data_IF_878386292434
#
_entry.id   IF_878386292434
#
_cell.length_a   1.000
_cell.length_b   1.000
_cell.length_c   1.000
_cell.angle_alpha   90.00
_cell.angle_beta   90.00
_cell.angle_gamma   90.00
#
_symmetry.space_group_name_H-M   'P 1'
#
loop_
_entity.id
_entity.type
_entity.pdbx_description
1 polymer ?
#
# COMPACT_ATOMS: atom_id res chain seq x y z
N UNK A 1 16.69 -19.93 12.03
CA UNK A 1 16.16 -19.29 10.72
C UNK A 1 15.17 -19.40 10.01
N UNK A 2 14.46 -18.20 9.07
CA UNK A 2 13.27 -18.72 8.76
C UNK A 2 13.07 -18.36 7.13
N UNK A 3 12.82 -18.89 6.13
CA UNK A 3 13.06 -18.83 4.55
C UNK A 3 11.19 -18.18 4.32
N UNK A 4 11.56 -17.03 3.25
CA UNK A 4 10.31 -16.08 3.08
C UNK A 4 9.99 -16.48 1.32
N UNK A 5 9.10 -16.40 1.02
CA UNK A 5 8.76 -15.84 -0.56
C UNK A 5 7.91 -14.56 -0.39
N UNK A 6 8.38 -14.10 -1.08
CA UNK A 6 7.62 -12.64 -0.90
C UNK A 6 6.97 -12.38 -2.76
N UNK A 7 6.10 -12.30 -2.87
CA UNK A 7 5.33 -11.78 -4.60
C UNK A 7 6.25 -11.08 -5.37
N UNK A 8 6.66 -9.60 -4.36
CA UNK A 8 7.70 -9.05 -5.17
C UNK A 8 8.70 -8.25 -4.45
N UNK A 9 9.55 -7.55 -4.42
CA UNK A 9 10.10 -7.04 -3.67
C UNK A 9 11.13 -5.71 -4.82
N UNK A 10 11.48 -4.36 -3.92
CA UNK A 10 11.95 -3.81 -4.94
C UNK A 10 13.15 -4.03 -5.72
N UNK A 11 13.44 -2.69 -6.91
CA UNK A 11 14.42 -3.20 -7.58
C UNK A 11 16.06 -2.43 -7.15
N UNK A 12 15.71 -1.86 -5.88
CA UNK A 12 16.67 -1.37 -5.01
C UNK A 12 16.29 -1.23 -3.74
N UNK A 13 16.47 -1.73 -2.84
CA UNK A 13 16.46 -0.96 -0.72
C UNK A 13 16.46 0.89 -0.88
N UNK A 14 16.55 1.43 -1.63
CA UNK A 14 16.79 2.62 -1.19
C UNK A 14 15.53 3.01 -1.17
N UNK A 15 14.58 3.63 0.28
CA UNK A 15 13.45 4.01 0.51
C UNK A 15 12.82 5.28 -0.34
N UNK A 16 13.39 5.84 -1.03
CA UNK A 16 13.05 7.16 -1.42
C UNK A 16 12.95 6.73 -3.18
N UNK A 17 13.30 5.65 -3.69
CA UNK A 17 12.79 4.85 -4.94
C UNK A 17 11.59 4.23 -5.17
N UNK A 18 10.69 5.20 -6.13
CA UNK A 18 9.73 4.83 -6.34
C UNK A 18 8.75 3.79 -5.51
N UNK A 19 8.95 2.57 -5.43
CA UNK A 19 7.78 2.11 -4.29
C UNK A 19 8.86 0.80 -3.51
N UNK A 20 10.37 1.38 -3.37
CA UNK A 20 11.15 -0.12 -2.89
C UNK A 20 11.04 -0.12 -1.52
N UNK A 21 10.82 0.73 -1.29
CA UNK A 21 10.27 1.52 0.37
C UNK A 21 9.45 0.35 1.06
N UNK A 22 8.34 -0.44 0.43
CA UNK A 22 7.64 -1.32 0.83
C UNK A 22 8.08 -2.37 1.04
N UNK A 23 9.22 -2.75 0.46
CA UNK A 23 9.95 -3.74 1.02
C UNK A 23 10.54 -3.98 2.07
N UNK A 24 11.32 -2.79 2.51
CA UNK A 24 11.78 -2.67 3.72
C UNK A 24 10.78 -2.72 4.91
N UNK A 25 9.77 -2.34 4.61
CA UNK A 25 8.87 -2.79 6.24
C UNK A 25 8.37 -3.72 5.65
N UNK A 26 8.12 -4.53 4.72
CA UNK A 26 8.02 -5.81 5.36
C UNK A 26 8.38 -7.05 5.71
N UNK A 27 9.73 -6.64 5.30
CA UNK A 27 10.59 -7.59 6.01
C UNK A 27 10.78 -6.92 7.36
N UNK A 28 10.65 -6.01 8.05
CA UNK A 28 11.25 -6.17 9.32
C UNK A 28 12.87 -5.15 9.70
N UNK A 29 12.91 -4.75 8.43
CA UNK A 29 14.44 -3.97 8.49
C UNK A 29 13.86 -2.24 8.64
N UNK A 30 12.51 -1.81 8.28
CA UNK A 30 12.61 -0.50 8.06
C UNK A 30 11.22 0.21 9.63
N UNK A 31 11.31 1.66 9.88
CA UNK A 31 10.15 1.38 10.27
C UNK A 31 10.34 2.91 10.18
N UNK A 32 8.80 3.62 10.55
CA UNK A 32 8.38 4.78 10.60
C UNK A 32 7.94 5.95 12.16
N UNK A 33 7.81 6.62 11.42
CA UNK A 33 7.32 7.71 12.72
C UNK A 33 6.36 7.12 14.08
N UNK A 34 5.22 6.00 12.92
CA UNK A 34 3.99 5.75 13.51
C UNK A 34 4.14 4.56 12.33
N UNK A 35 2.97 3.49 13.01
CA UNK A 35 2.25 2.33 12.34
C UNK A 35 1.15 2.44 11.73
N UNK A 36 0.68 1.82 10.78
CA UNK A 36 -1.50 1.77 11.26
C UNK A 36 -1.50 0.06 11.32
N UNK A 37 -2.39 -0.13 12.34
CA UNK A 37 -2.82 -1.95 12.24
C UNK A 37 -4.01 -1.81 10.81
N UNK A 38 -3.97 -3.63 10.91
CA UNK A 38 -5.24 -3.10 9.91
C UNK A 38 -6.75 -3.37 9.92
N UNK A 39 -6.92 -2.40 11.38
CA UNK A 39 -8.36 -2.01 11.80
C UNK A 39 -8.07 -0.36 11.35
N UNK A 40 -7.25 0.21 11.15
CA UNK A 40 -6.68 1.58 10.28
C UNK A 40 -6.30 2.44 11.61
N UNK A 41 -6.20 2.09 12.66
CA UNK A 41 -5.60 2.83 13.70
C UNK A 41 -3.91 2.51 13.98
N UNK A 42 -3.58 4.18 14.10
CA UNK A 42 -2.27 4.87 14.34
C UNK A 42 -1.71 4.27 15.88
N UNK A 43 -0.20 3.36 15.59
CA UNK A 43 -0.03 2.84 16.89
C UNK A 43 1.39 3.90 16.60
N UNK A 44 2.13 4.14 18.13
CA UNK A 44 3.35 4.19 18.21
C UNK A 44 4.52 3.42 17.38
N UNK A 45 5.52 4.14 17.08
CA UNK A 45 6.47 3.63 16.51
C UNK A 45 8.13 3.96 17.00
N UNK A 46 8.21 4.79 15.84
CA UNK A 46 9.58 5.49 16.23
C UNK A 46 9.32 6.88 16.76
N UNK A 47 8.64 7.51 17.06
CA UNK A 47 7.47 8.53 17.67
C UNK A 47 6.52 7.35 18.67
N UNK A 48 6.70 7.98 19.89
CA UNK A 48 5.90 7.33 21.11
C UNK A 48 4.35 8.03 21.42
N UNK A 49 4.31 9.43 20.96
CA UNK A 49 3.55 10.09 20.96
C UNK A 49 3.36 11.02 19.70
N UNK A 50 2.29 11.74 19.68
CA UNK A 50 2.32 12.72 18.56
C UNK A 50 0.46 13.72 18.94
N UNK A 51 0.53 14.66 18.82
CA UNK A 51 -0.23 15.82 18.59
C UNK A 51 -0.53 17.10 17.73
N UNK A 52 -1.28 16.85 17.30
CA UNK A 52 -1.81 17.75 15.87
C UNK A 52 -2.09 19.17 16.60
N UNK A 53 -1.01 20.55 17.38
CA UNK A 53 -0.97 21.23 17.39
C UNK A 53 -2.14 22.35 17.62
N UNK A 54 -2.02 22.66 15.88
CA UNK A 54 -2.92 23.39 15.70
C UNK A 54 -3.24 22.94 13.55
N UNK A 55 -3.73 23.92 13.02
CA UNK A 55 -4.16 23.13 11.48
C UNK A 55 -3.17 22.63 10.53
N UNK A 56 -1.71 23.46 10.64
CA UNK A 56 -0.56 23.50 10.06
C UNK A 56 0.68 22.80 10.92
N UNK A 57 0.54 22.65 12.39
CA UNK A 57 1.38 22.26 13.03
C UNK A 57 1.25 20.95 13.86
N UNK A 58 2.25 20.05 13.59
CA UNK A 58 2.06 18.80 14.07
C UNK A 58 3.54 18.77 15.15
N UNK A 59 3.43 18.02 16.12
CA UNK A 59 4.34 17.52 17.26
C UNK A 59 4.73 16.56 17.85
N UNK A 60 5.87 15.55 17.49
CA UNK A 60 6.21 14.59 18.00
C UNK A 60 7.17 14.15 18.56
N UNK A 61 6.77 13.13 19.96
CA UNK A 61 8.14 12.75 20.40
C UNK A 61 8.16 11.74 20.16
N UNK A 62 9.93 12.02 19.92
CA UNK A 62 11.09 10.83 18.98
C UNK A 62 11.08 10.06 20.21
N UNK A 63 10.81 8.45 20.18
CA UNK A 63 11.40 7.79 21.25
C UNK A 63 12.70 7.65 21.37
N UNK A 64 13.01 7.78 22.67
CA UNK A 64 14.96 7.58 23.27
C UNK A 64 15.29 5.94 22.77
N UNK A 65 16.92 5.83 23.02
CA UNK A 65 17.25 4.82 22.98
C UNK A 65 17.15 3.88 21.94
N UNK A 66 17.13 3.81 20.93
CA UNK A 66 16.54 3.90 19.29
C UNK A 66 17.94 3.79 18.87
N UNK A 67 18.51 3.01 18.06
CA UNK A 67 19.88 2.79 17.48
C UNK A 67 19.59 2.23 16.35
N UNK A 68 20.17 3.02 15.22
CA UNK A 68 20.46 2.36 13.79
C UNK A 68 21.08 1.07 13.81
N UNK A 69 21.20 0.34 12.64
CA UNK A 69 21.77 -1.28 11.82
C UNK A 69 23.39 -0.85 12.61
N UNK A 70 24.05 0.28 11.83
CA UNK A 70 25.60 0.64 12.28
C UNK A 70 25.58 1.12 13.65
N UNK A 71 24.58 0.74 14.95
CA UNK A 71 25.01 1.22 16.06
C UNK A 71 25.05 2.78 16.52
N UNK A 72 24.73 3.51 15.50
CA UNK A 72 24.59 5.24 16.01
C UNK A 72 23.22 5.29 16.54
N UNK A 73 22.80 6.20 17.44
CA UNK A 73 22.64 6.98 18.17
C UNK A 73 21.14 7.28 17.20
N UNK A 74 19.37 6.96 17.21
CA UNK A 74 18.59 7.34 16.56
C UNK A 74 18.25 8.81 17.59
N UNK A 75 18.43 10.02 16.85
CA UNK A 75 18.21 11.21 17.58
C UNK A 75 16.85 12.20 17.09
N UNK A 76 16.24 13.04 17.41
CA UNK A 76 15.67 13.89 16.39
C UNK A 76 15.74 14.70 15.07
N UNK A 77 17.04 14.94 15.56
CA UNK A 77 17.92 15.66 14.54
C UNK A 77 18.49 14.64 13.78
N UNK A 78 18.69 13.41 13.57
CA UNK A 78 18.73 12.17 12.10
C UNK A 78 17.42 11.87 12.06
N UNK A 79 16.44 11.99 12.57
CA UNK A 79 14.47 11.59 12.05
C UNK A 79 14.16 13.00 11.11
N UNK A 80 15.35 14.18 11.35
CA UNK A 80 14.87 15.48 10.71
C UNK A 80 15.31 15.19 9.05
N UNK A 81 16.89 14.86 9.78
CA UNK A 81 17.37 14.45 8.06
C UNK A 81 16.96 13.68 7.64
N UNK A 82 16.62 12.41 8.25
CA UNK A 82 15.73 11.66 6.96
C UNK A 82 14.35 11.92 6.36
N UNK A 83 13.71 12.19 6.89
CA UNK A 83 12.32 12.93 6.34
C UNK A 83 12.66 14.09 5.18
N UNK A 84 13.58 14.67 5.77
CA UNK A 84 14.17 16.10 4.46
C UNK A 84 14.64 15.71 3.16
N UNK A 85 15.68 14.10 3.34
CA UNK A 85 15.94 13.73 2.37
C UNK A 85 14.94 12.89 1.54
N UNK A 86 14.10 12.52 2.18
CA UNK A 86 13.17 11.94 1.44
C UNK A 86 12.52 12.60 0.82
N UNK A 87 12.19 13.89 1.48
CA UNK A 87 11.51 14.80 0.73
C UNK A 87 12.06 15.81 -0.32
N UNK A 88 13.14 15.38 -0.43
CA UNK A 88 14.45 15.86 -1.61
C UNK A 88 14.57 15.19 -2.88
N UNK A 89 14.70 13.66 -2.77
CA UNK A 89 14.69 12.81 -3.52
C UNK A 89 13.68 12.08 -4.26
N UNK A 90 12.55 12.54 -3.30
CA UNK A 90 10.92 11.72 -3.88
C UNK A 90 10.37 13.00 -3.95
N UNK A 91 9.77 13.26 -5.52
CA UNK A 91 8.57 14.58 -5.72
C UNK A 91 7.43 14.16 -4.81
N UNK A 92 7.22 12.80 -5.30
CA UNK A 92 5.56 12.54 -4.60
C UNK A 92 5.65 12.33 -3.06
N UNK A 93 6.48 11.79 -2.43
CA UNK A 93 6.73 12.24 -0.78
C UNK A 93 6.54 13.72 -0.60
N UNK A 94 7.29 14.31 -1.11
CA UNK A 94 7.24 16.33 -0.46
C UNK A 94 5.91 16.57 -0.59
N UNK A 95 5.01 15.85 -1.89
CA UNK A 95 4.10 16.78 -2.40
C UNK A 95 2.95 16.09 -1.70
N UNK A 96 3.30 14.71 -1.03
CA UNK A 96 2.22 13.92 -0.25
C UNK A 96 1.98 14.98 1.53
N UNK A 97 3.34 15.18 2.04
CA UNK A 97 3.42 15.78 3.51
C UNK A 97 3.23 17.03 3.26
N UNK A 98 3.65 17.89 1.86
CA UNK A 98 3.53 19.45 2.12
C UNK A 98 4.27 19.93 3.17
N UNK A 99 5.09 19.26 3.82
CA UNK A 99 6.14 20.25 4.95
C UNK A 99 6.30 21.35 4.83
N UNK A 100 6.76 22.53 5.30
CA UNK A 100 7.13 24.01 5.10
C UNK A 100 8.41 24.03 5.92
N UNK A 101 8.61 23.28 6.86
CA UNK A 101 9.60 23.07 7.80
C UNK A 101 9.36 22.12 8.94
N UNK A 102 10.61 21.73 9.40
CA UNK A 102 11.01 20.75 10.54
C UNK A 102 12.39 21.42 11.36
N UNK A 103 11.50 21.67 12.55
CA UNK A 103 12.29 22.27 14.10
C UNK A 103 12.68 20.92 14.98
N UNK A 104 13.59 20.49 15.76
CA UNK A 104 13.94 19.81 17.02
C UNK A 104 13.72 20.58 18.23
N UNK A 105 13.15 20.33 19.03
CA UNK A 105 13.02 20.60 20.42
C UNK A 105 12.61 19.78 21.13
N UNK A 106 14.19 19.43 22.03
CA UNK A 106 14.42 18.75 22.88
C UNK A 106 14.39 16.92 22.45
N UNK A 107 13.20 16.81 22.91
CA UNK A 107 13.14 14.81 22.65
C UNK A 107 11.82 14.97 21.25
N UNK A 108 11.43 16.61 20.97
CA UNK A 108 10.14 16.51 19.98
C UNK A 108 10.69 17.24 18.38
N UNK A 109 9.99 16.53 17.67
CA UNK A 109 10.16 16.69 15.74
C UNK A 109 8.77 17.91 15.93
N UNK A 110 9.08 18.91 15.77
CA UNK A 110 7.63 20.00 15.21
C UNK A 110 7.86 19.98 13.74
N UNK A 111 6.81 19.42 13.28
CA UNK A 111 6.59 19.92 11.77
C UNK A 111 5.54 20.47 11.36
N UNK A 112 5.79 21.93 10.61
CA UNK A 112 5.04 22.49 9.82
C UNK A 112 4.52 21.92 8.63
N UNK A 113 3.59 22.68 7.98
CA UNK A 113 2.90 22.34 6.99
C UNK A 113 2.57 23.75 6.29
N UNK A 114 2.54 23.56 4.63
CA UNK A 114 2.18 24.49 3.82
C UNK A 114 0.74 25.10 4.09
N UNK A 115 -0.17 24.48 4.32
CA UNK A 115 -1.57 24.65 4.59
C UNK A 115 -2.13 23.34 5.66
N UNK A 116 -3.22 23.68 6.07
CA UNK A 116 -3.88 22.72 6.83
C UNK A 116 -3.95 21.25 6.33
N UNK A 117 -3.08 20.46 7.48
CA UNK A 117 -3.12 18.81 7.14
C UNK A 117 -3.28 17.95 8.35
N UNK A 118 -4.28 17.88 8.37
CA UNK A 118 -4.93 16.76 9.51
C UNK A 118 -4.75 15.59 8.69
N UNK A 119 -4.22 15.07 8.01
CA UNK A 119 -3.11 13.48 7.21
C UNK A 119 -2.24 13.61 7.08
N UNK A 120 -1.29 14.18 7.53
CA UNK A 120 0.15 14.38 8.10
C UNK A 120 0.61 13.08 8.32
N UNK A 121 -0.10 12.67 9.59
CA UNK A 121 0.68 11.62 10.41
C UNK A 121 0.42 10.44 9.57
N UNK A 122 -0.83 10.08 8.58
CA UNK A 122 -1.09 8.84 7.52
C UNK A 122 -0.02 8.96 6.78
N UNK A 123 0.30 10.14 6.36
CA UNK A 123 1.22 10.59 5.04
C UNK A 123 2.73 10.16 5.77
N UNK A 124 2.69 9.98 6.71
CA UNK A 124 4.08 9.76 7.61
C UNK A 124 4.06 8.53 7.67
N UNK A 125 3.21 7.58 8.18
CA UNK A 125 3.30 6.09 8.01
C UNK A 125 3.73 5.79 6.74
N UNK A 126 3.58 6.32 5.25
CA UNK A 126 4.13 5.33 4.09
C UNK A 126 5.25 4.80 4.12
N UNK A 127 5.89 3.85 4.08
CA UNK A 127 6.73 3.07 3.46
C UNK A 127 8.02 3.98 3.18
N UNK A 128 7.66 5.06 2.82
CA UNK A 128 9.22 5.93 1.81
C UNK A 128 9.47 7.02 3.18
N UNK A 129 8.87 6.87 3.85
CA UNK A 129 9.15 7.63 5.20
C UNK A 129 9.42 6.72 6.62
N UNK A 130 10.28 5.81 5.91
CA UNK A 130 11.38 5.15 6.83
C UNK A 130 12.11 5.67 7.40
N UNK A 131 12.73 5.83 9.14
CA UNK A 131 13.72 6.21 9.30
C UNK A 131 15.33 5.66 8.88
N UNK A 132 15.79 6.50 8.26
CA UNK A 132 17.78 5.85 8.01
C UNK A 132 18.48 6.88 8.47
N UNK A 133 19.62 6.51 8.83
CA UNK A 133 20.98 7.46 8.63
C UNK A 133 21.50 7.86 7.26
N UNK A 134 20.97 9.20 7.62
CA UNK A 134 21.74 9.82 6.49
C UNK A 134 23.02 10.34 6.13
N UNK A 135 23.96 9.87 7.40
CA UNK A 135 25.30 10.05 7.28
C UNK A 135 25.90 8.89 6.13
N UNK A 136 24.94 7.97 6.34
CA UNK A 136 25.79 6.77 5.78
C UNK A 136 25.07 6.27 4.62
N UNK A 137 25.54 6.82 3.28
CA UNK A 137 24.32 6.76 2.00
C UNK A 137 25.45 5.80 1.05
N UNK A 138 26.47 5.64 1.52
CA UNK A 138 27.22 4.53 -0.24
C UNK A 138 26.42 3.91 -0.01
N UNK A 139 25.75 2.39 0.53
CA UNK A 139 25.31 1.45 -0.08
C UNK A 139 23.59 1.70 -0.08
N UNK A 140 23.08 3.20 0.06
CA UNK A 140 21.29 2.80 0.32
C UNK A 140 20.68 2.05 -0.63
N UNK A 141 21.24 1.88 -1.80
CA UNK A 141 20.32 1.11 -2.70
C UNK A 141 20.28 -0.44 -2.32
N UNK A 142 21.38 -1.35 -1.59
CA UNK A 142 21.55 -2.40 -1.85
C UNK A 142 21.02 -2.80 0.03
N UNK A 143 22.02 -1.64 0.78
CA UNK A 143 22.26 -1.80 2.51
C UNK A 143 21.61 -0.78 3.37
N UNK A 144 20.60 0.14 2.93
CA UNK A 144 20.65 1.30 3.82
C UNK A 144 20.37 0.64 5.70
N UNK A 145 20.70 1.70 6.16
CA UNK A 145 20.79 1.94 7.49
C UNK A 145 19.75 2.13 8.45
N UNK A 146 18.81 1.20 8.63
CA UNK A 146 17.69 1.52 9.21
C UNK A 146 17.59 1.46 10.86
N UNK A 147 16.38 0.90 11.39
CA UNK A 147 15.74 0.83 12.68
C UNK A 147 15.60 -0.43 13.12
N UNK A 148 15.01 -1.20 12.53
CA UNK A 148 14.23 -1.87 12.62
C UNK A 148 14.68 -3.38 12.86
N UNK A 149 14.15 -4.59 13.60
CA UNK A 149 14.48 -5.65 14.51
C UNK A 149 15.61 -6.49 13.53
N UNK A 150 15.61 -6.19 12.10
CA UNK A 150 16.01 -7.34 10.99
C UNK A 150 17.16 -6.13 10.23
N UNK A 151 18.16 -6.49 9.95
CA UNK A 151 19.40 -5.49 9.79
C UNK A 151 19.61 -6.54 8.34
N UNK A 152 19.63 -5.40 7.03
CA UNK A 152 20.02 -6.66 5.54
C UNK A 152 21.74 -6.37 5.56
N UNK A 153 22.14 -8.06 5.62
CA UNK A 153 23.66 -8.26 5.69
C UNK A 153 24.18 -8.42 3.58
N UNK A 154 23.10 -8.89 2.88
CA UNK A 154 22.76 -9.07 1.60
C UNK A 154 21.70 -8.56 0.80
N UNK A 155 22.26 -8.30 -0.35
CA UNK A 155 20.79 -8.18 -1.03
C UNK A 155 21.04 -8.95 -2.24
N UNK A 156 20.27 -9.42 -3.15
CA UNK A 156 20.48 -9.93 -5.08
C UNK A 156 19.65 -9.11 -5.49
N UNK A 157 19.22 -8.44 -5.99
CA UNK A 157 18.12 -7.90 -7.26
C UNK A 157 17.73 -9.14 -7.86
N UNK A 158 15.90 -9.49 -7.52
CA UNK A 158 15.70 -9.88 -8.01
C UNK A 158 15.37 -11.92 -7.59
N UNK A 159 16.04 -11.84 -6.69
CA UNK A 159 16.67 -13.05 -6.17
C UNK A 159 16.50 -13.42 -4.32
N UNK A 160 17.03 -12.68 -3.85
CA UNK A 160 17.12 -12.99 -2.31
C UNK A 160 17.50 -11.42 -1.69
N UNK A 161 17.11 -11.20 -0.16
CA UNK A 161 17.22 -10.37 0.73
C UNK A 161 17.93 -11.01 1.84
N UNK A 162 19.26 -11.65 2.68
CA UNK A 162 19.63 -12.03 3.90
C UNK A 162 19.52 -10.97 4.81
N UNK A 163 19.07 -11.58 5.75
CA UNK A 163 18.93 -10.61 7.05
C UNK A 163 19.20 -11.42 8.56
N UNK A 164 19.92 -10.33 9.45
CA UNK A 164 20.12 -11.22 10.57
C UNK A 164 19.44 -10.25 11.79
N UNK A 165 19.21 -10.54 12.94
CA UNK A 165 18.86 -9.75 13.70
C UNK A 165 19.74 -8.76 14.73
N UNK A 166 18.93 -7.70 14.99
CA UNK A 166 20.08 -6.45 15.32
C UNK A 166 19.22 -6.82 16.71
N UNK A 167 20.52 -7.40 17.85
CA UNK A 167 20.50 -7.39 19.00
C UNK A 167 20.57 -6.02 19.47
N UNK A 168 20.27 -4.82 18.95
CA UNK A 168 20.23 -3.71 20.33
C UNK A 168 18.88 -2.88 19.52
N UNK A 169 17.90 -3.67 18.85
CA UNK A 169 17.00 -3.08 18.36
C UNK A 169 15.79 -2.78 19.92
N UNK A 170 15.70 -1.60 19.53
CA UNK A 170 14.34 -1.12 20.56
C UNK A 170 13.46 -1.59 21.40
N UNK A 171 12.63 -2.74 20.51
CA UNK A 171 11.32 -3.48 20.72
C UNK A 171 11.89 -5.02 21.29
N UNK A 172 13.18 -5.04 22.00
CA UNK A 172 13.17 -6.56 22.37
C UNK A 172 14.39 -7.25 21.55
N UNK A 173 14.64 -8.12 21.88
CA UNK A 173 15.39 -9.57 21.17
C UNK A 173 14.17 -10.11 19.86
N UNK A 174 14.85 -9.64 18.46
CA UNK A 174 13.87 -10.12 17.36
C UNK A 174 13.55 -12.21 17.79
N UNK A 175 12.81 -12.67 17.73
CA UNK A 175 12.31 -13.83 17.61
C UNK A 175 13.32 -15.17 16.85
N UNK A 176 13.71 -14.30 15.61
CA UNK A 176 14.67 -15.36 14.55
C UNK A 176 16.03 -14.92 14.39
N UNK A 177 16.95 -15.81 14.56
CA UNK A 177 18.45 -15.08 14.34
C UNK A 177 18.45 -14.68 12.90
N UNK A 178 18.04 -15.14 12.23
CA UNK A 178 18.15 -14.68 10.38
C UNK A 178 16.54 -14.99 9.55
N UNK A 179 17.06 -14.11 8.57
CA UNK A 179 15.66 -14.52 7.64
C UNK A 179 16.46 -14.41 6.56
N UNK A 180 16.00 -15.63 4.78
CA UNK A 180 16.59 -15.20 3.85
C UNK A 180 14.74 -15.27 3.53
N UNK A 181 14.93 -13.61 2.42
CA UNK A 181 13.63 -13.51 1.91
C UNK A 181 14.10 -13.75 -0.03
N UNK A 182 13.06 -14.80 -0.35
CA UNK A 182 13.40 -14.85 -1.85
C UNK A 182 12.47 -14.23 -2.56
N UNK A 183 12.92 -13.74 -3.45
CA UNK A 183 11.58 -12.95 -4.91
C UNK A 183 11.22 -14.12 -5.82
N UNK A 184 9.42 -14.82 -5.64
CA UNK A 184 9.19 -15.56 -6.03
C UNK A 184 8.02 -14.80 -6.82
N UNK A 185 7.78 -13.98 -7.62
CA UNK A 185 6.68 -13.17 -8.68
C UNK A 185 5.27 -14.24 -8.63
N UNK A 186 6.00 -15.15 -9.50
CA UNK A 186 5.23 -16.41 -9.91
C UNK A 186 3.77 -17.15 -8.76
N UNK A 187 2.77 -16.80 -8.87
CA UNK A 187 1.84 -17.68 -8.03
C UNK A 187 2.01 -19.12 -7.58
N UNK A 188 2.05 -19.61 -8.53
CA UNK A 188 2.26 -21.13 -8.65
C UNK A 188 4.01 -21.79 -8.15
N UNK A 189 4.90 -20.54 -8.69
CA UNK A 189 6.06 -21.40 -8.14
C UNK A 189 6.30 -21.17 -6.74
N UNK A 190 5.19 -19.75 -6.10
CA UNK A 190 5.10 -19.26 -5.09
C UNK A 190 5.12 -20.74 -3.81
N UNK A 191 3.65 -21.13 -4.68
CA UNK A 191 2.72 -22.37 -3.85
C UNK A 191 3.85 -23.39 -3.87
N UNK A 192 4.73 -24.04 -5.05
CA UNK A 192 5.49 -25.12 -4.75
C UNK A 192 6.49 -24.93 -3.68
N UNK A 193 6.90 -23.61 -3.75
CA UNK A 193 8.42 -23.67 -3.22
C UNK A 193 8.02 -23.79 -1.31
N UNK A 194 6.87 -23.35 -0.58
CA UNK A 194 6.12 -23.57 0.34
C UNK A 194 5.65 -25.10 0.29
N UNK A 195 5.34 -26.02 -0.40
CA UNK A 195 4.89 -27.48 -0.97
C UNK A 195 6.03 -28.03 -0.45
N UNK A 196 7.30 -27.88 -1.38
CA UNK A 196 8.16 -28.61 -0.89
C UNK A 196 9.61 -28.14 0.15
N UNK A 197 8.95 -27.06 1.12
CA UNK A 197 10.09 -26.61 2.07
C UNK A 197 11.16 -25.92 2.15
N UNK A 198 11.13 -25.20 0.69
CA UNK A 198 12.22 -24.29 -0.03
C UNK A 198 11.83 -22.52 0.49
N UNK A 199 10.50 -22.63 1.21
CA UNK A 199 9.97 -21.31 2.06
C UNK A 199 9.34 -21.94 3.15
N UNK A 200 9.20 -21.35 4.40
CA UNK A 200 8.46 -21.67 5.20
C UNK A 200 7.13 -21.04 5.54
N UNK A 201 7.04 -19.84 4.61
CA UNK A 201 6.19 -18.56 4.48
C UNK A 201 5.70 -18.05 3.21
N UNK A 202 4.66 -17.76 2.81
CA UNK A 202 4.60 -17.00 1.50
C UNK A 202 3.61 -16.18 1.95
N UNK A 203 3.56 -14.64 1.33
CA UNK A 203 2.90 -13.98 1.17
C UNK A 203 2.07 -13.99 -0.47
N UNK A 204 0.88 -13.69 0.26
CA UNK A 204 -0.27 -13.46 -1.16
C UNK A 204 -0.72 -15.03 -2.04
N UNK A 205 -1.21 -15.90 -1.11
CA UNK A 205 -1.87 -16.97 -1.89
C UNK A 205 -3.30 -16.71 -2.75
N UNK A 206 -3.15 -16.77 -3.76
CA UNK A 206 -4.27 -16.42 -5.36
C UNK A 206 -5.24 -17.81 -4.72
N UNK A 207 -6.78 -17.92 -5.22
CA UNK A 207 -7.72 -18.60 -4.79
C UNK A 207 -7.61 -19.57 -5.31
N UNK A 208 -6.87 -19.85 -7.28
CA UNK A 208 -6.48 -21.15 -7.37
C UNK A 208 -5.50 -22.00 -6.66
N UNK A 209 -4.85 -21.23 -5.64
CA UNK A 209 -3.57 -22.20 -5.24
C UNK A 209 -4.31 -22.45 -3.29
N UNK A 210 -5.24 -21.94 -3.28
CA UNK A 210 -5.87 -22.25 -1.64
C UNK A 210 -6.03 -23.74 -1.62
N UNK A 211 -6.65 -24.00 -2.60
CA UNK A 211 -6.81 -26.03 -2.26
C UNK A 211 -5.54 -26.56 -2.27
N UNK A 212 -4.35 -25.95 -2.39
CA UNK A 212 -3.04 -27.65 -2.53
C UNK A 212 -2.46 -26.83 -0.95
N UNK A 213 -3.05 -25.84 0.16
CA UNK A 213 -2.82 -25.94 1.44
C UNK A 213 -3.90 -26.23 2.04
N UNK A 214 -4.04 -27.23 2.50
CA UNK A 214 -4.47 -28.71 3.46
C UNK A 214 -4.28 -28.64 4.63
N UNK A 215 -3.60 -29.90 5.04
CA UNK A 215 -3.27 -30.60 6.27
C UNK A 215 -2.20 -29.91 6.52
N UNK A 216 -1.71 -29.35 7.82
CA UNK A 216 -0.60 -29.08 7.76
C UNK A 216 0.44 -27.64 7.62
N UNK A 217 -0.58 -26.67 6.74
CA UNK A 217 -0.78 -25.56 6.25
C UNK A 217 -1.90 -24.46 7.08
N UNK A 218 -1.25 -23.31 7.51
CA UNK A 218 -1.70 -22.22 7.95
C UNK A 218 -1.98 -20.89 7.31
N UNK A 219 -3.52 -20.71 6.45
CA UNK A 219 -3.79 -19.70 5.81
C UNK A 219 -4.53 -18.76 6.89
N UNK A 220 -3.47 -17.27 7.16
CA UNK A 220 -3.97 -16.35 7.30
C UNK A 220 -4.25 -15.30 6.14
N UNK A 221 -5.73 -14.98 6.55
CA UNK A 221 -6.47 -14.26 5.67
C UNK A 221 -6.90 -12.67 6.59
N UNK A 222 -5.88 -11.48 5.91
CA UNK A 222 -6.21 -10.41 6.81
C UNK A 222 -6.97 -9.57 5.63
N UNK A 223 -8.00 -9.00 6.09
CA UNK A 223 -9.02 -8.03 5.61
C UNK A 223 -8.21 -6.69 5.55
N UNK A 224 -7.78 -6.27 3.97
CA UNK A 224 -7.18 -4.96 3.34
C UNK A 224 -7.90 -3.69 3.19
N UNK A 225 -7.32 -2.65 2.85
CA UNK A 225 -8.00 -1.91 2.36
C UNK A 225 -8.38 -1.51 1.31
N UNK A 226 -7.56 -2.35 0.00
CA UNK A 226 -7.65 -2.06 -1.42
C UNK A 226 -9.29 -2.56 -1.73
N UNK A 227 -9.31 -1.56 -2.59
CA UNK A 227 -10.73 -1.68 -3.29
C UNK A 227 -10.32 -1.90 -5.04
N UNK A 228 -10.56 -2.62 -5.75
CA UNK A 228 -10.96 -2.48 -7.27
C UNK A 228 -11.94 -1.59 -7.78
N UNK A 229 -11.58 -0.73 -8.64
CA UNK A 229 -12.76 0.44 -9.17
C UNK A 229 -12.53 0.38 -10.82
N UNK A 230 -13.53 0.96 -11.43
CA UNK A 230 -13.13 1.18 -12.66
C UNK A 230 -13.43 2.82 -12.64
N UNK A 231 -11.99 3.64 -12.78
CA UNK A 231 -11.99 4.81 -13.03
C UNK A 231 -12.65 5.92 -13.99
N UNK A 232 -13.58 6.38 -14.56
CA UNK A 232 -14.02 7.04 -15.37
C UNK A 232 -13.41 8.16 -15.97
N UNK A 233 -13.19 8.17 -17.10
CA UNK A 233 -12.34 9.07 -17.83
C UNK A 233 -13.99 10.39 -18.21
N UNK A 234 -13.93 11.51 -17.12
CA UNK A 234 -14.89 12.57 -17.76
C UNK A 234 -14.40 13.70 -18.31
N UNK A 235 -13.44 13.71 -19.34
CA UNK A 235 -13.14 14.83 -20.15
C UNK A 235 -14.66 14.84 -21.13
N UNK A 236 -15.08 15.85 -22.04
CA UNK A 236 -15.80 16.04 -22.93
C UNK A 236 -16.12 15.12 -23.99
N UNK A 237 -15.07 14.92 -24.64
CA UNK A 237 -14.30 13.76 -25.37
C UNK A 237 -14.80 12.50 -25.46
N UNK A 238 -14.94 12.04 -24.11
CA UNK A 238 -15.03 10.84 -23.14
C UNK A 238 -16.73 10.33 -23.40
N UNK A 239 -17.22 9.26 -23.55
CA UNK A 239 -18.64 8.49 -23.59
C UNK A 239 -19.11 8.38 -22.35
N UNK A 240 -17.84 8.84 -21.23
CA UNK A 240 -18.40 8.74 -19.64
C UNK A 240 -18.23 9.84 -19.22
N UNK A 241 -18.38 11.05 -19.98
CA UNK A 241 -18.19 12.60 -19.59
C UNK A 241 -20.05 12.21 -19.03
N UNK A 242 -21.04 11.37 -20.17
CA UNK A 242 -22.62 11.63 -19.68
C UNK A 242 -22.71 10.28 -18.84
N UNK A 243 -23.47 11.28 -17.74
CA UNK A 243 -23.72 10.60 -16.30
C UNK A 243 -24.77 9.37 -16.32
N UNK A 244 -25.50 9.33 -17.39
CA UNK A 244 -26.47 8.26 -17.82
C UNK A 244 -25.64 7.05 -18.13
N UNK A 245 -24.29 7.03 -19.22
CA UNK A 245 -23.55 6.17 -19.59
C UNK A 245 -22.93 5.07 -18.01
N UNK A 246 -22.52 6.45 -17.33
CA UNK A 246 -21.09 5.95 -16.09
C UNK A 246 -22.75 4.94 -15.06
N UNK A 247 -23.61 5.42 -15.07
CA UNK A 247 -25.25 5.16 -14.41
C UNK A 247 -25.51 3.77 -14.73
N UNK A 248 -25.31 3.36 -16.46
CA UNK A 248 -25.93 2.18 -16.78
C UNK A 248 -24.85 0.90 -17.07
N UNK A 249 -23.44 1.39 -16.85
CA UNK A 249 -22.32 0.55 -16.75
C UNK A 249 -22.28 0.09 -15.26
N UNK A 250 -22.89 0.98 -13.43
CA UNK A 250 -22.81 0.33 -12.93
C UNK A 250 -23.99 -0.45 -12.68
N UNK A 251 -24.85 -0.80 -12.81
CA UNK A 251 -25.99 -1.49 -13.44
C UNK A 251 -25.78 -2.42 -13.54
N UNK A 252 -24.94 -2.64 -14.83
CA UNK A 252 -24.68 -3.94 -15.88
C UNK A 252 -23.59 -5.23 -15.25
N UNK A 253 -22.67 -4.38 -13.78
CA UNK A 253 -21.63 -5.20 -13.57
C UNK A 253 -22.71 -5.99 -12.17
N UNK A 254 -22.33 -7.23 -12.54
CA UNK A 254 -22.51 -8.44 -11.45
C UNK A 254 -21.49 -7.93 -10.45
N UNK A 255 -21.45 -7.75 -9.59
CA UNK A 255 -20.32 -7.53 -8.10
C UNK A 255 -20.51 -8.51 -7.19
N UNK A 256 -21.21 -9.49 -7.35
CA UNK A 256 -20.87 -10.51 -6.24
C UNK A 256 -20.00 -11.59 -7.26
N UNK A 257 -20.13 -11.69 -8.87
CA UNK A 257 -19.74 -12.59 -9.50
C UNK A 257 -18.21 -11.83 -10.15
N UNK A 258 -18.18 -10.82 -9.86
CA UNK A 258 -16.58 -9.61 -9.71
C UNK A 258 -16.10 -10.19 -8.76
N UNK A 259 -16.54 -10.51 -7.68
CA UNK A 259 -15.83 -10.53 -5.58
C UNK A 259 -15.81 -11.92 -5.82
N UNK A 260 -16.63 -12.96 -6.63
CA UNK A 260 -16.12 -14.70 -6.44
C UNK A 260 -15.00 -14.74 -7.27
N UNK A 261 -15.07 -14.01 -8.44
CA UNK A 261 -13.94 -14.58 -9.44
C UNK A 261 -12.46 -13.83 -8.85
N UNK A 262 -12.78 -12.58 -7.79
CA UNK A 262 -11.23 -11.82 -7.39
C UNK A 262 -10.67 -12.95 -6.38
N UNK A 263 -11.58 -13.64 -5.54
CA UNK A 263 -11.37 -14.42 -4.70
C UNK A 263 -11.10 -13.53 -3.23
N UNK A 264 -10.16 -14.37 -2.56
CA UNK A 264 -9.49 -14.19 -1.31
C UNK A 264 -10.27 -13.21 -0.06
N UNK A 265 -11.39 -13.78 -0.22
CA UNK A 265 -12.61 -13.18 0.81
C UNK A 265 -12.84 -11.53 0.57
N UNK A 266 -12.94 -11.52 -1.05
CA UNK A 266 -13.16 -10.20 -1.47
C UNK A 266 -15.01 -10.05 -1.51
N UNK A 267 -15.29 -8.82 -0.90
CA UNK A 267 -16.60 -8.42 -1.03
C UNK A 267 -17.15 -7.57 -1.94
N UNK A 268 -18.33 -7.55 -2.71
CA UNK A 268 -18.85 -6.49 -3.46
C UNK A 268 -18.64 -5.20 -2.89
N UNK A 269 -18.15 -4.50 -3.51
CA UNK A 269 -18.16 -2.95 -3.58
C UNK A 269 -18.98 -1.84 -3.60
N UNK A 270 -19.06 -1.34 -2.73
CA UNK A 270 -20.35 -0.33 -2.43
C UNK A 270 -20.23 1.43 -2.20
N UNK A 271 -18.53 1.50 -1.99
CA UNK A 271 -18.18 2.39 -1.82
C UNK A 271 -16.82 2.45 -2.66
N UNK A 272 -15.96 3.56 -2.72
CA UNK A 272 -14.32 3.48 -2.82
C UNK A 272 -13.61 3.50 -1.95
N UNK A 273 -13.84 2.86 -0.48
CA UNK A 273 -12.97 2.54 0.70
C UNK A 273 -14.17 1.31 0.83
N UNK A 274 -13.36 0.28 1.78
CA UNK A 274 -14.18 -0.47 2.42
C UNK A 274 -14.56 -0.10 4.06
N UNK A 275 -15.42 -0.40 4.54
CA UNK A 275 -15.88 -0.57 5.76
C UNK A 275 -14.63 -0.55 6.66
N UNK A 276 -13.71 -1.15 6.84
CA UNK A 276 -12.68 -1.32 8.02
C UNK A 276 -11.74 0.19 7.38
N UNK A 277 -11.75 1.21 6.53
CA UNK A 277 -11.34 2.18 6.45
C UNK A 277 -11.97 3.36 7.28
N UNK A 278 -12.82 3.06 8.07
CA UNK A 278 -13.42 4.11 9.32
C UNK A 278 -13.73 5.81 8.46
N UNK A 279 -14.17 5.62 7.33
CA UNK A 279 -14.11 7.00 6.95
C UNK A 279 -15.31 7.13 6.12
N UNK A 280 -16.29 7.12 7.06
CA UNK A 280 -17.56 7.63 7.05
C UNK A 280 -18.52 6.35 6.02
N UNK A 281 -18.18 5.35 5.75
CA UNK A 281 -18.71 4.31 4.45
C UNK A 281 -19.99 4.28 4.59
N UNK A 282 -20.85 4.19 5.76
CA UNK A 282 -22.35 4.06 5.71
C UNK A 282 -23.39 5.10 5.43
N UNK A 283 -22.38 6.03 5.49
CA UNK A 283 -23.10 7.63 5.33
C UNK A 283 -23.20 7.37 3.40
N UNK A 284 -21.71 6.71 2.69
CA UNK A 284 -22.11 6.94 1.07
C UNK A 284 -22.27 5.72 0.25
N UNK A 285 -22.26 4.61 0.89
CA UNK A 285 -22.48 3.19 1.00
C UNK A 285 -23.29 3.18 -0.29
N UNK A 286 -23.63 2.78 -1.52
CA UNK A 286 -24.44 2.57 -2.62
C UNK A 286 -24.31 1.87 -3.08
N UNK A 287 -25.09 0.42 -2.75
CA UNK A 287 -24.96 -1.15 -3.51
C UNK A 287 -25.78 -0.95 -4.65
N UNK A 288 -25.08 -0.50 -5.99
CA UNK A 288 -26.21 -1.13 -7.21
C UNK A 288 -26.36 -2.10 -7.26
N UNK A 289 -27.59 -2.72 -7.49
CA UNK A 289 -27.55 -4.00 -7.78
C UNK A 289 -27.59 -3.82 -9.57
N UNK A 290 -26.91 -5.32 -9.72
CA UNK A 290 -27.17 -5.88 -11.04
C UNK A 290 -28.73 -5.67 -11.55
N UNK A 291 -28.71 -5.06 -12.75
CA UNK A 291 -30.22 -4.63 -13.27
C UNK A 291 -29.88 -4.44 -14.46
N UNK A 292 -29.95 -5.13 -15.69
CA UNK A 292 -29.81 -4.88 -17.40
C UNK A 292 -31.18 -3.81 -17.78
N UNK A 293 -32.27 -4.45 -17.21
CA UNK A 293 -33.27 -3.81 -17.78
C UNK A 293 -33.20 -1.86 -17.23
N UNK A 294 -32.83 -1.84 -15.99
CA UNK A 294 -32.61 -0.27 -15.21
C UNK A 294 -30.85 0.17 -16.51
N UNK A 295 -30.51 -0.59 -16.61
CA UNK A 295 -29.50 -0.05 -17.70
C UNK A 295 -29.59 0.24 -18.88
N UNK A 296 -30.46 -0.27 -19.44
CA UNK A 296 -31.13 -0.03 -20.81
C UNK A 296 -32.73 1.46 -20.42
N UNK A 297 -33.21 0.92 -19.55
CA UNK A 297 -34.10 2.50 -19.55
C UNK A 297 -33.35 3.58 -19.07
N UNK A 298 -32.13 3.42 -18.23
CA UNK A 298 -31.36 4.92 -18.56
C UNK A 298 -30.89 5.22 -19.65
N UNK A 299 -30.28 4.39 -20.41
CA UNK A 299 -29.96 5.21 -21.86
C UNK A 299 -30.88 5.56 -22.98
N UNK A 300 -32.01 4.61 -22.62
CA UNK A 300 -32.73 5.17 -23.74
C UNK A 300 -33.70 6.68 -22.93
N UNK A 301 -33.90 6.75 -21.61
CA UNK A 301 -34.25 8.12 -21.13
C UNK A 301 -33.06 9.06 -21.71
N UNK A 302 -32.07 8.82 -21.60
CA UNK A 302 -30.96 9.73 -22.02
C UNK A 302 -30.54 10.07 -23.83
N UNK A 303 -31.67 9.56 -24.35
CA UNK A 303 -31.70 9.67 -25.86
C UNK A 303 -30.86 8.26 -26.87
N UNK A 304 -30.43 7.69 -25.96
CA UNK A 304 -29.26 6.71 -26.73
C UNK A 304 -30.45 5.38 -27.16
N UNK A 305 -30.45 5.36 -28.53
CA UNK A 305 -31.09 4.12 -29.31
C UNK A 305 -30.33 3.13 -29.53
N UNK A 306 -30.67 1.57 -29.20
CA UNK A 306 -30.01 0.42 -30.47
C UNK A 306 -30.16 0.50 -31.81
N UNK A 307 -29.03 0.51 -32.30
CA UNK A 307 -28.63 0.85 -33.70
C UNK A 307 -28.99 -0.86 -34.87
N UNK A 308 -28.98 -1.24 -35.74
CA UNK A 308 -29.32 -2.48 -36.32
C UNK A 308 -28.37 -3.55 -35.76
N UNK A 309 -27.37 -3.32 -35.06
CA UNK A 309 -26.67 -4.09 -35.03
C UNK A 309 -26.62 -4.44 -33.51
N UNK A 310 -27.88 -3.68 -32.83
CA UNK A 310 -28.27 -4.07 -31.44
C UNK A 310 -27.21 -2.93 -30.24
N UNK A 311 -26.65 -2.63 -30.81
CA UNK A 311 -25.56 -1.17 -30.31
C UNK A 311 -26.38 -0.60 -29.96
N UNK A 312 -25.90 0.51 -28.47
CA UNK A 312 -26.64 1.83 -28.20
C UNK A 312 -25.76 2.89 -28.85
N UNK A 313 -26.70 4.03 -29.30
CA UNK A 313 -25.92 5.14 -30.46
C UNK A 313 -26.76 6.21 -29.65
N UNK A 314 -25.82 6.99 -30.14
CA UNK A 314 -26.91 8.73 -29.88
C UNK A 314 -26.35 9.75 -31.20
N UNK A 315 -27.02 10.21 -31.57
CA UNK A 315 -26.59 11.63 -32.51
C UNK A 315 -25.94 10.98 -33.44
N UNK A 316 -26.10 9.94 -34.22
CA UNK A 316 -25.67 9.04 -35.31
C UNK A 316 -24.32 8.56 -34.65
N UNK A 317 -23.63 8.52 -33.55
CA UNK A 317 -22.41 7.84 -32.88
C UNK A 317 -22.60 6.57 -32.12
N UNK A 318 -21.84 5.47 -32.29
CA UNK A 318 -21.88 4.11 -31.50
C UNK A 318 -21.47 4.53 -30.09
N UNK A 319 -22.00 4.23 -28.93
CA UNK A 319 -21.57 4.32 -28.00
C UNK A 319 -20.30 2.93 -27.78
N UNK A 320 -18.93 3.47 -27.73
CA UNK A 320 -17.86 2.65 -28.05
C UNK A 320 -17.37 2.87 -26.55
N UNK A 321 -16.70 2.43 -25.74
CA UNK A 321 -16.19 2.43 -24.03
C UNK A 321 -14.73 1.75 -24.15
N UNK A 322 -13.40 2.15 -23.92
CA UNK A 322 -12.23 1.19 -23.74
C UNK A 322 -11.93 1.44 -22.70
N UNK A 323 -11.39 -0.16 -21.95
CA UNK A 323 -11.18 -0.15 -20.76
C UNK A 323 -9.79 -0.55 -20.27
N UNK A 324 -8.98 0.41 -20.19
CA UNK A 324 -7.97 0.31 -20.23
C UNK A 324 -7.15 -0.58 -18.58
N UNK A 325 -6.70 -1.39 -18.71
CA UNK A 325 -5.81 -2.25 -17.41
C UNK A 325 -4.59 -1.89 -17.18
N UNK A 326 -4.05 -1.69 -15.89
CA UNK A 326 -3.11 -1.03 -15.76
C UNK A 326 -1.90 -2.54 -14.92
N UNK A 327 -1.09 -2.86 -15.15
CA UNK A 327 -0.42 -3.88 -14.50
C UNK A 327 -0.31 -5.46 -14.85
N UNK A 328 0.25 -6.00 -14.54
CA UNK A 328 0.74 -7.78 -15.07
C UNK A 328 -0.04 -8.65 -14.28
N UNK A 329 -0.87 -7.69 -12.75
CA UNK A 329 -1.46 -8.72 -12.23
C UNK A 329 -2.80 -9.49 -12.86
N UNK A 330 -2.97 -10.61 -13.69
CA UNK A 330 -3.58 -11.48 -13.81
C UNK A 330 -4.58 -11.92 -13.41
N UNK A 331 -4.70 -11.38 -12.21
CA UNK A 331 -5.88 -12.02 -10.86
C UNK A 331 -7.00 -11.02 -11.10
N UNK A 332 -6.90 -10.22 -12.18
CA UNK A 332 -8.23 -9.45 -12.37
C UNK A 332 -8.88 -10.05 -13.60
#
# INVERSE_FOLDING_TARGET
HMNVGLYWFGETLDPTHEWDAWTLTRIGAGETLATVTPDMKFTPQLADSWENVDPTTWKFHIRENVKFHNGTPMTPQKVKESIEYTMKQSARSAKAVKIESIAVDGQNLIIKTTEPNGSLLSSLTEPAFVIMDTADLKDVASKPVLTGPYKITSFKKGETIELAAFADYWGGKPGLDSVTVKDIEDNNKRAMALQSKDVDVIQKVDSANRSLFKDGFNIQDVAGVRVFMLKANHTEASPLHDKAVRSAIAHIINYDSMAKIIGNGSTPGAAPFPPSANLGYDAIANKPMTDVAKADQILTQAGYAKNANGMYAKDGKELAITIAIWGKDTSL
#
